data_IF_073269149778
#
_entry.id   IF_073269149778
#
_cell.length_a   1.000
_cell.length_b   1.000
_cell.length_c   1.000
_cell.angle_alpha   90.00
_cell.angle_beta   90.00
_cell.angle_gamma   90.00
#
_symmetry.space_group_name_H-M   'P 1'
#
loop_
_entity.id
_entity.type
_entity.pdbx_description
1 polymer ?
#
# COMPACT_ATOMS: atom_id res chain seq x y z
N UNK A 1 0.30 -8.26 -0.89
CA UNK A 1 0.08 -9.66 -1.11
C UNK A 1 -0.07 -10.11 -2.24
N UNK A 2 0.46 -11.53 -2.39
CA UNK A 2 0.41 -11.94 -3.70
C UNK A 2 0.05 -13.22 -2.67
N UNK A 3 -0.71 -14.14 -3.31
CA UNK A 3 -1.50 -15.13 -2.89
C UNK A 3 -0.58 -16.81 -3.05
N UNK A 4 0.79 -17.07 -3.92
CA UNK A 4 1.30 -17.67 -3.58
C UNK A 4 1.87 -18.11 -2.65
N UNK A 5 2.58 -16.50 -2.16
CA UNK A 5 3.44 -17.06 -0.23
C UNK A 5 2.73 -16.27 0.20
N UNK A 6 1.62 -16.46 0.81
CA UNK A 6 0.63 -16.02 1.87
C UNK A 6 1.10 -16.63 3.12
N UNK A 7 1.63 -17.69 3.28
CA UNK A 7 1.16 -18.64 4.15
C UNK A 7 3.20 -19.32 4.28
N UNK A 8 3.69 -18.58 4.05
CA UNK A 8 5.30 -19.00 3.04
C UNK A 8 5.70 -19.47 2.14
N UNK A 9 6.86 -20.38 1.82
CA UNK A 9 6.97 -20.46 0.50
C UNK A 9 6.29 -21.38 -0.07
N UNK A 10 5.93 -21.41 -1.29
CA UNK A 10 4.80 -22.57 -1.65
C UNK A 10 5.68 -22.89 -3.13
N UNK A 11 5.36 -24.58 -3.33
CA UNK A 11 5.87 -25.28 -4.81
C UNK A 11 7.23 -25.59 -4.75
N UNK A 12 7.79 -25.32 -5.48
CA UNK A 12 9.58 -26.05 -5.46
C UNK A 12 10.59 -24.88 -4.44
N UNK A 13 11.22 -25.39 -3.61
CA UNK A 13 12.21 -24.26 -3.04
C UNK A 13 13.35 -24.81 -2.49
N UNK A 14 14.43 -24.69 -3.93
CA UNK A 14 15.71 -25.09 -4.06
C UNK A 14 16.23 -24.18 -3.48
N UNK A 15 15.71 -23.12 -2.99
CA UNK A 15 16.56 -21.84 -1.47
C UNK A 15 16.52 -21.78 -0.75
N UNK A 16 15.43 -23.14 -0.11
CA UNK A 16 15.13 -23.12 1.04
C UNK A 16 14.85 -22.02 2.01
N UNK A 17 14.04 -21.29 1.23
CA UNK A 17 12.70 -20.43 2.42
C UNK A 17 12.07 -20.48 3.28
N UNK A 18 11.56 -20.21 4.06
CA UNK A 18 10.33 -20.46 5.15
C UNK A 18 9.37 -20.84 4.20
N UNK A 19 8.70 -21.89 4.88
CA UNK A 19 7.36 -22.71 4.77
C UNK A 19 5.96 -22.31 5.90
N UNK A 20 6.78 -21.28 6.79
CA UNK A 20 6.28 -20.96 7.70
C UNK A 20 4.99 -20.55 7.69
N UNK A 21 3.61 -20.83 8.26
CA UNK A 21 2.27 -20.13 7.80
C UNK A 21 1.91 -19.03 8.83
N UNK A 22 2.83 -18.46 10.03
CA UNK A 22 3.18 -17.16 10.39
C UNK A 22 3.54 -16.15 9.86
N UNK A 23 4.35 -16.38 8.99
CA UNK A 23 5.22 -15.48 8.02
C UNK A 23 4.05 -14.06 7.64
N UNK A 24 2.79 -14.33 7.03
CA UNK A 24 1.80 -13.34 6.47
C UNK A 24 1.38 -12.74 7.72
N UNK A 25 0.95 -13.02 8.81
CA UNK A 25 0.78 -12.38 10.25
C UNK A 25 1.55 -11.43 10.70
N UNK A 26 2.86 -11.83 10.78
CA UNK A 26 4.08 -11.32 10.90
C UNK A 26 4.11 -9.98 10.08
N UNK A 27 4.24 -10.35 8.91
CA UNK A 27 4.61 -8.74 7.80
C UNK A 27 3.33 -7.83 8.13
N UNK A 28 2.37 -8.61 7.95
CA UNK A 28 1.00 -7.17 8.09
C UNK A 28 0.72 -6.64 9.55
N UNK A 29 1.14 -7.36 10.67
CA UNK A 29 1.29 -6.69 12.36
C UNK A 29 2.09 -6.48 13.08
N UNK A 30 3.23 -7.71 12.48
CA UNK A 30 4.11 -7.67 13.80
C UNK A 30 5.84 -7.00 13.13
N UNK A 31 5.53 -7.27 12.37
CA UNK A 31 7.32 -6.39 11.71
C UNK A 31 7.13 -4.80 11.78
N UNK A 32 6.23 -4.09 11.12
CA UNK A 32 6.34 -2.63 11.15
C UNK A 32 5.84 -2.54 12.73
N UNK A 33 5.63 -2.85 13.69
CA UNK A 33 5.56 -2.53 15.01
C UNK A 33 6.67 -2.93 15.55
N UNK A 34 7.41 -4.26 15.38
CA UNK A 34 8.81 -4.64 15.99
C UNK A 34 9.85 -3.90 15.47
N UNK A 35 9.24 -3.21 14.45
CA UNK A 35 10.36 -2.06 13.18
C UNK A 35 10.62 -0.39 14.04
N UNK A 36 9.34 -0.34 14.90
CA UNK A 36 8.65 1.06 15.38
C UNK A 36 8.86 1.82 14.36
N UNK A 37 7.87 1.41 12.84
CA UNK A 37 7.77 1.97 11.63
C UNK A 37 6.74 2.69 12.83
N UNK A 38 6.34 4.03 12.16
CA UNK A 38 5.38 4.93 12.46
C UNK A 38 4.70 5.77 11.27
N UNK A 39 3.52 5.95 10.79
CA UNK A 39 2.81 6.69 10.21
C UNK A 39 2.85 8.21 9.99
N UNK A 40 3.24 8.51 10.84
CA UNK A 40 2.97 9.96 10.60
C UNK A 40 4.35 10.92 9.85
N UNK A 41 5.49 10.21 10.63
CA UNK A 41 7.07 10.39 9.39
C UNK A 41 6.88 10.00 7.97
N UNK A 42 6.03 8.81 7.85
CA UNK A 42 5.84 8.63 6.63
C UNK A 42 5.53 9.48 5.60
N UNK A 43 4.39 9.99 6.18
CA UNK A 43 2.78 11.00 5.63
C UNK A 43 3.49 12.05 4.64
N UNK A 44 4.40 12.84 4.81
CA UNK A 44 5.12 13.84 4.24
C UNK A 44 5.85 13.29 3.08
N UNK A 45 6.39 11.27 3.41
CA UNK A 45 7.37 11.46 2.22
C UNK A 45 6.96 10.56 1.06
N UNK A 46 5.50 10.55 1.04
CA UNK A 46 4.65 9.94 0.18
C UNK A 46 4.42 11.27 -1.17
N UNK A 47 4.80 10.53 -1.99
CA UNK A 47 5.05 11.24 -3.11
C UNK A 47 3.82 12.49 -3.59
N UNK A 48 3.19 13.24 -4.39
CA UNK A 48 2.25 13.86 -4.59
C UNK A 48 1.53 12.85 -5.47
N UNK A 49 0.16 12.58 -5.33
CA UNK A 49 -0.74 11.81 -6.32
C UNK A 49 -0.75 12.18 -7.08
N UNK A 50 -0.56 11.27 -8.58
CA UNK A 50 -0.35 11.59 -9.85
C UNK A 50 -2.27 10.70 -10.32
N UNK A 51 -2.62 11.83 -11.45
CA UNK A 51 -4.09 11.04 -11.54
C UNK A 51 -4.03 9.83 -12.82
N UNK A 52 -4.31 9.06 -12.92
CA UNK A 52 -4.22 8.12 -13.59
C UNK A 52 -4.65 8.28 -14.93
N UNK A 53 -4.40 7.89 -16.11
CA UNK A 53 -5.16 8.54 -17.25
C UNK A 53 -5.80 7.18 -17.79
N UNK A 54 -7.34 7.63 -17.57
CA UNK A 54 -8.12 6.76 -18.23
C UNK A 54 -8.49 6.53 -19.65
N UNK A 55 -7.26 7.41 -20.37
CA UNK A 55 -7.92 7.71 -22.15
C UNK A 55 -8.04 5.91 -22.49
N UNK A 56 -8.91 6.01 -23.44
CA UNK A 56 -9.49 4.36 -24.05
C UNK A 56 -7.67 4.19 -24.53
N UNK A 57 -7.91 2.62 -23.96
CA UNK A 57 -6.11 1.81 -24.82
C UNK A 57 -6.78 1.17 -25.73
N UNK A 58 -5.64 0.89 -26.82
CA UNK A 58 -5.92 0.50 -27.86
C UNK A 58 -5.91 -1.50 -27.47
N UNK A 59 -5.84 -1.86 -26.89
CA UNK A 59 -5.99 -3.15 -26.20
C UNK A 59 -7.38 -3.32 -25.48
N UNK A 60 -8.50 -2.23 -25.41
CA UNK A 60 -9.50 -2.23 -24.59
C UNK A 60 -9.14 -2.90 -23.35
N UNK A 61 -8.51 -2.94 -22.75
CA UNK A 61 -8.29 -2.98 -21.32
C UNK A 61 -8.36 -1.61 -20.67
N UNK A 62 -9.54 -1.97 -19.58
CA UNK A 62 -9.62 -0.47 -18.97
C UNK A 62 -8.49 0.10 -17.99
N UNK A 63 -8.14 1.28 -18.25
CA UNK A 63 -7.03 1.69 -17.84
C UNK A 63 -6.37 1.87 -16.35
N UNK A 64 -7.54 1.84 -15.45
CA UNK A 64 -7.55 1.63 -14.30
C UNK A 64 -6.94 0.20 -13.82
N UNK A 65 -7.76 -0.92 -14.31
CA UNK A 65 -7.51 -1.95 -14.00
C UNK A 65 -6.02 -2.45 -14.46
N UNK A 66 -5.68 -1.45 -15.42
CA UNK A 66 -3.81 -2.28 -15.86
C UNK A 66 -2.93 -1.27 -15.30
N UNK A 67 -3.11 -0.23 -14.97
CA UNK A 67 -2.28 0.93 -13.73
C UNK A 67 -2.31 -0.25 -12.53
N UNK A 68 -3.79 -0.45 -11.74
CA UNK A 68 -3.25 -1.70 -10.39
C UNK A 68 -2.59 -2.78 -10.75
N UNK A 69 -3.04 -3.16 -12.05
CA UNK A 69 -2.50 -4.41 -12.26
C UNK A 69 -0.67 -4.53 -12.01
N UNK A 70 -0.27 -3.78 -12.74
CA UNK A 70 0.80 -2.90 -13.46
C UNK A 70 1.98 -2.39 -11.71
N UNK A 71 1.43 -2.53 -10.91
CA UNK A 71 1.61 -1.72 -9.37
C UNK A 71 1.95 -3.32 -9.13
N UNK A 72 0.81 -4.06 -8.77
CA UNK A 72 0.76 -5.18 -8.08
C UNK A 72 1.62 -6.37 -8.60
N UNK A 73 2.15 -6.50 -10.23
CA UNK A 73 2.86 -7.02 -10.99
C UNK A 73 4.71 -6.49 -10.19
N UNK A 74 5.05 -5.41 -10.20
CA UNK A 74 5.97 -4.38 -9.49
C UNK A 74 6.32 -5.33 -7.90
N UNK A 75 5.27 -5.22 -7.22
CA UNK A 75 5.02 -5.75 -5.40
C UNK A 75 5.29 -7.06 -5.64
N UNK A 76 4.98 -7.82 -6.61
CA UNK A 76 5.08 -9.10 -6.56
C UNK A 76 7.01 -9.57 -6.95
N UNK A 77 7.62 -8.55 -7.49
CA UNK A 77 8.95 -8.83 -7.42
C UNK A 77 9.49 -8.65 -6.09
N UNK A 78 8.57 -8.62 -5.26
CA UNK A 78 9.58 -7.94 -3.99
C UNK A 78 9.20 -9.09 -2.73
N UNK A 79 8.60 -10.23 -3.22
CA UNK A 79 8.38 -11.51 -2.55
C UNK A 79 10.01 -11.99 -2.17
N UNK A 80 10.36 -12.75 -3.04
CA UNK A 80 11.58 -13.26 -3.19
C UNK A 80 12.71 -12.12 -2.25
N UNK A 81 12.91 -10.92 -2.38
CA UNK A 81 13.44 -10.75 -1.56
C UNK A 81 13.31 -10.26 -0.12
N UNK A 82 11.74 -10.18 0.06
CA UNK A 82 11.38 -10.30 1.41
C UNK A 82 11.86 -12.01 2.12
N UNK A 83 11.79 -12.95 1.72
CA UNK A 83 11.85 -14.35 2.01
C UNK A 83 13.52 -14.40 1.74
N UNK A 84 14.28 -13.54 1.50
CA UNK A 84 15.96 -13.72 1.38
C UNK A 84 15.71 -12.98 2.78
N UNK A 85 15.38 -11.75 3.33
CA UNK A 85 15.58 -11.26 4.18
C UNK A 85 14.90 -12.18 5.70
N UNK A 86 13.90 -13.01 5.33
CA UNK A 86 13.61 -13.37 6.22
C UNK A 86 14.71 -15.26 6.33
N UNK A 87 15.22 -15.17 5.36
CA UNK A 87 16.37 -16.67 5.65
C UNK A 87 17.26 -16.28 6.22
N UNK A 88 17.80 -14.65 6.08
CA UNK A 88 18.79 -14.10 6.78
C UNK A 88 18.28 -13.83 8.65
N UNK A 89 17.08 -13.87 8.88
CA UNK A 89 17.01 -13.44 10.44
C UNK A 89 16.66 -12.38 10.21
N UNK A 90 16.77 -11.22 9.41
CA UNK A 90 16.55 -9.49 9.29
C UNK A 90 15.21 -9.40 9.47
N UNK A 91 14.12 -9.86 9.68
CA UNK A 91 13.21 -9.91 10.06
C UNK A 91 12.88 -9.46 11.61
N UNK A 92 13.54 -10.04 12.58
CA UNK A 92 13.55 -10.34 13.42
C UNK A 92 12.85 -10.94 14.45
N UNK A 93 12.02 -11.93 14.04
CA UNK A 93 10.89 -13.08 14.12
C UNK A 93 11.37 -13.47 15.76
N UNK A 94 13.26 -13.91 16.03
CA UNK A 94 13.60 -14.95 17.36
C UNK A 94 12.80 -14.42 18.05
N UNK A 95 12.71 -14.77 19.42
CA UNK A 95 12.30 -14.16 20.78
C UNK A 95 14.05 -13.12 21.03
N UNK A 96 13.82 -11.64 21.27
CA UNK A 96 14.70 -11.29 21.54
C UNK A 96 15.77 -10.54 20.43
N UNK A 97 15.51 -11.18 18.78
CA UNK A 97 16.17 -10.50 17.84
C UNK A 97 15.78 -8.92 17.53
N UNK A 98 16.36 -8.41 16.71
CA UNK A 98 15.83 -7.10 16.44
C UNK A 98 15.90 -6.95 14.90
N UNK A 99 14.72 -6.15 14.19
CA UNK A 99 14.18 -5.76 12.42
C UNK A 99 15.14 -5.02 12.93
N UNK A 100 16.21 -5.50 11.56
CA UNK A 100 17.47 -5.21 10.57
C UNK A 100 17.02 -3.78 10.06
N UNK A 101 18.28 -2.83 10.06
CA UNK A 101 17.45 -1.12 9.34
C UNK A 101 17.34 -1.73 7.55
N UNK A 102 17.69 -2.57 7.22
CA UNK A 102 17.26 -3.27 5.57
C UNK A 102 16.07 -3.74 5.33
N UNK A 103 15.39 -4.46 6.53
CA UNK A 103 13.90 -4.48 6.60
C UNK A 103 13.27 -3.77 6.91
N UNK A 104 13.37 -3.40 7.83
CA UNK A 104 13.10 -2.20 8.30
C UNK A 104 12.52 -0.68 7.18
N UNK A 105 13.47 -0.32 6.09
CA UNK A 105 14.01 0.65 5.02
C UNK A 105 12.44 -0.55 3.65
N UNK A 106 13.21 -1.49 3.76
CA UNK A 106 12.24 -2.01 2.87
C UNK A 106 10.62 -2.24 3.07
N UNK A 107 9.85 -2.15 4.52
CA UNK A 107 9.04 -1.84 4.67
C UNK A 107 8.51 -0.53 4.60
N UNK A 108 9.20 0.47 4.84
CA UNK A 108 8.99 1.58 4.91
C UNK A 108 8.61 1.62 3.26
N UNK A 109 9.46 1.44 2.42
CA UNK A 109 9.23 1.63 0.64
C UNK A 109 7.94 0.71 0.82
N UNK A 110 7.84 0.14 0.84
CA UNK A 110 6.28 -0.32 0.50
C UNK A 110 5.18 0.08 0.87
N UNK A 111 5.21 0.76 1.89
CA UNK A 111 4.18 1.47 2.65
C UNK A 111 3.81 2.55 1.65
N UNK A 112 5.08 3.13 1.41
CA UNK A 112 5.31 4.82 0.74
C UNK A 112 4.91 4.41 -0.91
N UNK A 113 5.39 3.13 -1.53
CA UNK A 113 4.37 2.82 -2.53
C UNK A 113 2.97 2.35 -2.66
N UNK A 114 2.67 1.88 -1.81
CA UNK A 114 0.88 1.82 -1.72
C UNK A 114 0.47 3.02 -1.33
N UNK A 115 0.72 3.63 -0.11
CA UNK A 115 0.31 5.02 -0.33
C UNK A 115 0.26 6.08 -1.75
N UNK A 116 1.44 5.99 -2.32
CA UNK A 116 1.48 6.46 -3.64
C UNK A 116 -0.03 6.07 -4.77
N UNK A 117 -0.21 4.84 -4.70
CA UNK A 117 -0.86 3.87 -5.88
C UNK A 117 -2.33 4.22 -5.12
N UNK A 118 -2.33 4.39 -3.62
CA UNK A 118 -3.66 4.50 -2.85
C UNK A 118 -4.31 5.97 -3.46
N UNK A 119 -3.22 7.01 -3.09
CA UNK A 119 -3.53 8.31 -3.77
C UNK A 119 -3.88 8.57 -4.73
N UNK A 120 -3.21 8.18 -5.76
CA UNK A 120 -3.07 8.01 -7.67
C UNK A 120 -4.99 7.68 -7.74
N UNK A 121 -5.06 6.65 -7.00
CA UNK A 121 -6.17 5.87 -7.28
C UNK A 121 -7.74 7.00 -6.92
N UNK A 122 -7.28 7.49 -5.55
CA UNK A 122 -8.86 8.07 -5.19
C UNK A 122 -8.69 9.45 -6.13
N UNK A 123 -7.89 9.85 -6.03
CA UNK A 123 -7.36 11.12 -6.77
C UNK A 123 -7.83 11.27 -8.25
N UNK A 124 -7.92 10.00 -8.87
CA UNK A 124 -8.55 10.26 -10.33
C UNK A 124 -9.63 9.14 -9.86
N UNK A 125 -10.51 8.95 -9.32
CA UNK A 125 -11.68 8.49 -8.77
C UNK A 125 -12.69 9.70 -8.35
N UNK A 126 -11.92 10.80 -7.78
CA UNK A 126 -12.03 12.45 -7.34
C UNK A 126 -12.47 12.98 -9.26
N UNK A 127 -11.93 13.52 -9.33
CA UNK A 127 -11.49 14.37 -10.53
C UNK A 127 -12.66 13.42 -11.94
N UNK A 128 -13.01 12.17 -11.73
CA UNK A 128 -13.88 11.79 -12.94
C UNK A 128 -15.06 11.84 -12.56
N UNK A 129 -15.79 11.72 -10.81
CA UNK A 129 -16.35 11.86 -10.46
C UNK A 129 -17.68 13.39 -11.01
N UNK A 130 -18.74 12.85 -10.99
CA UNK A 130 -19.63 13.65 -11.61
C UNK A 130 -20.06 14.26 -9.96
N UNK A 131 -20.03 16.12 -10.73
CA UNK A 131 -20.47 16.60 -8.97
C UNK A 131 -21.68 16.49 -9.13
N UNK A 132 -21.63 15.59 -7.60
CA UNK A 132 -23.47 15.80 -6.94
C UNK A 132 -24.09 17.11 -6.75
N UNK A 133 -25.07 17.80 -7.37
CA UNK A 133 -25.04 19.21 -7.37
C UNK A 133 -25.94 19.39 -6.20
N UNK A 134 -27.22 18.05 -5.60
CA UNK A 134 -27.77 18.38 -4.67
C UNK A 134 -26.69 18.57 -3.61
N UNK A 135 -25.61 17.78 -3.12
CA UNK A 135 -24.81 17.51 -2.29
C UNK A 135 -24.05 18.88 -1.72
N UNK A 136 -24.06 19.83 -3.29
CA UNK A 136 -23.36 20.86 -2.97
C UNK A 136 -24.10 21.94 -2.80
N UNK A 137 -25.30 22.13 -3.02
CA UNK A 137 -26.29 22.96 -2.68
C UNK A 137 -26.61 23.08 -1.36
N UNK A 138 -26.64 21.52 -0.85
CA UNK A 138 -26.93 20.98 0.91
C UNK A 138 -25.87 21.75 1.80
N UNK A 139 -24.75 21.39 0.45
CA UNK A 139 -23.39 21.98 1.96
C UNK A 139 -23.31 23.67 2.02
N UNK A 140 -23.43 24.31 0.66
CA UNK A 140 -23.70 25.86 0.38
C UNK A 140 -24.63 26.43 1.68
N UNK A 141 -26.30 26.04 1.61
CA UNK A 141 -26.88 25.89 2.51
C UNK A 141 -26.87 26.04 4.16
N UNK A 142 -25.78 25.06 4.70
CA UNK A 142 -25.36 24.70 6.00
C UNK A 142 -24.53 25.82 6.04
N UNK A 143 -22.89 25.99 4.94
CA UNK A 143 -22.35 27.15 5.60
C UNK A 143 -22.91 28.43 5.35
N UNK A 144 -23.94 28.78 4.77
CA UNK A 144 -24.50 30.31 4.77
C UNK A 144 -25.48 30.08 6.39
N UNK A 145 -26.09 28.68 6.90
CA UNK A 145 -26.98 28.87 7.91
C UNK A 145 -25.82 29.08 9.42
N UNK A 146 -24.50 28.80 9.37
CA UNK A 146 -23.87 28.50 10.17
C UNK A 146 -22.95 30.13 10.28
N UNK A 147 -22.52 30.67 9.41
CA UNK A 147 -22.05 32.14 9.16
C UNK A 147 -23.40 33.14 9.56
N UNK A 148 -24.52 32.77 9.89
CA UNK A 148 -25.76 33.77 9.67
C UNK A 148 -25.87 33.34 11.59
N UNK A 149 -25.34 32.28 12.73
CA UNK A 149 -25.69 31.91 13.77
C UNK A 149 -24.10 32.37 14.41
N UNK A 150 -22.71 32.95 13.76
CA UNK A 150 -21.73 32.91 14.68
C UNK A 150 -21.94 34.39 15.28
N UNK A 151 -22.06 34.27 16.58
CA UNK A 151 -21.65 35.50 17.71
C UNK A 151 -20.58 36.65 16.90
#
# INVERSE_FOLDING_TARGET
HTTKHYNGWAGENPRGYTTWNGIHSWIDGGLAAKAGIRLEPLLPRVPPAIVISLAPREDRRDPMFVAVFDYLRRQHTMVEPLYVMEKEGKLGQAAGARVHDEARAFVEQRMLDGGRMLSAIWLTAWRGAVPDTYLRAALVRRQAGAAKTAP
#
